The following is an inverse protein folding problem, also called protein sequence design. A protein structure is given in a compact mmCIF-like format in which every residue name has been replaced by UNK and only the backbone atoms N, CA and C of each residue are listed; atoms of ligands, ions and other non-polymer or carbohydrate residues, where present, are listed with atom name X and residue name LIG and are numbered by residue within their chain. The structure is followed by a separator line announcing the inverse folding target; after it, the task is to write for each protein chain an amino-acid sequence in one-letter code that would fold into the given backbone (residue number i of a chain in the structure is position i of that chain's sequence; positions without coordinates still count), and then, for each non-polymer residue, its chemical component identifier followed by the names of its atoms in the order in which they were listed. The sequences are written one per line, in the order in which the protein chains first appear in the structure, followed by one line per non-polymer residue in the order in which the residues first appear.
data_IF_982275281504
#
_entry.id   IF_982275281504
#
_cell.length_a   1.000
_cell.length_b   1.000
_cell.length_c   1.000
_cell.angle_alpha   90.00
_cell.angle_beta   90.00
_cell.angle_gamma   90.00
#
_symmetry.space_group_name_H-M   'P 1'
#
loop_
_entity.id
_entity.type
_entity.pdbx_description
1 polymer ?
#
# COMPACT_ATOMS: atom_id res chain seq x y z
N UNK A 1 -1.88 -5.27 -1.53
CA UNK A 1 -0.97 -6.12 -2.07
C UNK A 1 -0.84 -5.99 -3.57
N UNK A 2 0.55 -6.64 -3.47
CA UNK A 2 1.16 -6.50 -4.68
C UNK A 2 1.61 -7.90 -4.67
N UNK A 3 2.70 -8.33 -6.15
CA UNK A 3 3.68 -9.23 -6.02
C UNK A 3 4.76 -8.72 -7.19
N UNK A 4 3.94 -7.63 -7.57
CA UNK A 4 5.39 -6.99 -8.46
C UNK A 4 4.82 -5.35 -8.02
N UNK A 5 5.45 -4.24 -7.41
CA UNK A 5 5.53 -3.12 -6.88
C UNK A 5 5.66 -2.16 -8.01
N UNK A 6 6.65 -2.57 -9.11
CA UNK A 6 6.86 -1.30 -9.79
C UNK A 6 5.18 -1.90 -11.38
N UNK A 7 5.31 -2.79 -11.30
CA UNK A 7 4.01 -2.58 -12.65
C UNK A 7 3.00 -1.58 -12.02
N UNK A 8 2.90 -2.15 -10.53
CA UNK A 8 1.66 -1.35 -9.68
C UNK A 8 1.72 0.17 -9.93
N UNK A 9 2.99 0.53 -9.39
CA UNK A 9 3.18 1.97 -9.30
C UNK A 9 3.05 2.08 -10.84
N UNK A 10 3.28 2.05 -12.20
CA UNK A 10 3.34 2.28 -13.21
C UNK A 10 1.64 2.35 -13.40
N UNK A 11 0.04 0.92 -12.85
CA UNK A 11 -0.79 1.04 -13.39
C UNK A 11 -1.35 2.38 -12.37
N UNK A 12 -1.28 2.82 -11.37
CA UNK A 12 -1.45 4.06 -10.80
C UNK A 12 -1.14 5.57 -11.50
N UNK A 13 0.11 5.31 -11.66
CA UNK A 13 0.74 6.96 -12.34
C UNK A 13 -0.23 7.07 -13.92
N UNK A 14 -0.29 5.88 -14.27
CA UNK A 14 -1.14 5.65 -15.56
C UNK A 14 -2.65 5.69 -15.29
N UNK A 15 -3.25 6.09 -14.00
CA UNK A 15 -4.96 6.52 -13.82
C UNK A 15 -5.71 5.17 -14.09
N UNK A 16 -5.05 4.07 -14.23
CA UNK A 16 -5.96 2.55 -14.65
C UNK A 16 -6.54 1.59 -13.60
N UNK A 17 -6.25 2.75 -12.12
CA UNK A 17 -7.37 2.33 -11.50
C UNK A 17 -8.34 3.40 -10.67
N UNK A 18 -9.76 2.77 -10.92
CA UNK A 18 -11.02 3.82 -10.71
C UNK A 18 -10.69 4.73 -9.29
N UNK A 19 -10.22 3.99 -8.35
CA UNK A 19 -10.40 4.83 -7.28
C UNK A 19 -8.79 5.70 -6.96
N UNK A 20 -7.77 5.38 -7.88
CA UNK A 20 -6.58 5.83 -8.09
C UNK A 20 -6.68 7.20 -8.90
N UNK A 21 -7.36 6.93 -9.91
CA UNK A 21 -7.35 7.93 -10.99
C UNK A 21 -7.52 9.16 -11.10
N UNK A 22 -8.10 9.61 -9.91
CA UNK A 22 -8.86 11.03 -9.71
C UNK A 22 -7.30 11.44 -8.26
N UNK A 23 -6.19 10.54 -8.11
CA UNK A 23 -5.27 11.10 -7.31
C UNK A 23 -3.90 11.82 -8.26
N UNK A 24 -3.89 12.68 -7.88
CA UNK A 24 -2.68 13.49 -8.56
C UNK A 24 -1.29 12.73 -7.67
N UNK A 25 -0.27 12.79 -8.06
CA UNK A 25 1.16 12.41 -7.43
C UNK A 25 0.98 11.49 -6.36
N UNK A 26 0.26 10.13 -7.02
CA UNK A 26 0.88 9.09 -6.03
C UNK A 26 2.57 8.80 -5.58
N UNK A 27 2.87 8.66 -4.33
CA UNK A 27 3.86 8.12 -3.94
C UNK A 27 4.16 6.80 -3.24
N UNK A 28 4.97 6.21 -3.00
CA UNK A 28 4.77 4.89 -1.83
C UNK A 28 5.83 5.62 -0.89
N UNK A 29 5.13 5.63 0.18
CA UNK A 29 5.72 5.77 1.65
C UNK A 29 5.96 4.60 2.36
N UNK A 30 5.78 3.31 2.10
CA UNK A 30 5.88 2.39 3.37
C UNK A 30 5.76 1.21 2.45
N UNK A 31 6.55 0.22 2.41
CA UNK A 31 6.50 -1.42 1.66
C UNK A 31 6.60 -2.08 3.00
N UNK A 32 5.96 -3.89 2.74
CA UNK A 32 6.94 -4.27 3.91
C UNK A 32 6.78 -5.85 2.11
N UNK A 33 7.34 -6.77 2.77
CA UNK A 33 7.79 -7.95 1.76
C UNK A 33 7.32 -9.06 2.62
N UNK A 34 6.74 -9.74 2.44
CA UNK A 34 6.37 -11.25 2.95
C UNK A 34 6.43 -12.63 1.99
N UNK A 35 6.78 -13.45 2.37
CA UNK A 35 7.36 -14.74 1.62
C UNK A 35 5.81 -15.33 1.43
N UNK A 36 4.94 -15.21 2.55
CA UNK A 36 3.39 -16.12 1.58
C UNK A 36 2.24 -14.94 1.35
N UNK A 37 1.47 -15.27 0.43
CA UNK A 37 0.32 -14.37 0.49
C UNK A 37 -0.66 -14.25 1.78
N UNK A 38 -0.56 -15.20 2.24
CA UNK A 38 -1.41 -15.62 4.03
C UNK A 38 -0.99 -14.27 5.02
N UNK A 39 0.09 -13.86 4.84
CA UNK A 39 0.45 -13.12 5.54
C UNK A 39 0.58 -11.87 5.10
N UNK A 40 1.07 -11.68 3.83
CA UNK A 40 0.89 -10.33 3.54
C UNK A 40 -0.65 -10.05 3.27
N UNK A 41 -1.77 -10.47 3.26
CA UNK A 41 -2.98 -10.76 3.37
C UNK A 41 -3.40 -10.24 4.51
N UNK A 42 -3.02 -10.39 6.01
CA UNK A 42 -2.93 -10.64 6.97
C UNK A 42 -2.54 -9.53 7.64
N UNK A 43 -1.82 -8.88 6.79
CA UNK A 43 -0.88 -7.82 7.41
C UNK A 43 -1.59 -6.64 6.60
N UNK A 44 -1.77 -6.81 5.28
CA UNK A 44 -2.58 -5.51 4.66
C UNK A 44 -4.36 -5.18 5.37
N UNK A 45 -4.72 -6.48 6.26
CA UNK A 45 -5.94 -6.38 6.61
C UNK A 45 -5.68 -5.14 7.79
N UNK A 46 -4.87 -5.36 8.71
CA UNK A 46 -4.38 -5.45 9.81
C UNK A 46 -4.05 -3.97 9.21
N UNK A 47 -3.08 -2.76 8.74
CA UNK A 47 -2.91 -1.77 8.47
C UNK A 47 -3.82 -1.31 8.13
N UNK A 48 -5.23 -1.57 8.02
CA UNK A 48 -6.57 -0.70 7.19
C UNK A 48 -7.60 -0.56 8.39
N UNK A 49 -7.67 -1.41 9.63
CA UNK A 49 -7.72 -0.91 11.06
C UNK A 49 -7.22 0.37 11.42
N UNK A 50 -7.78 0.92 12.85
CA UNK A 50 -7.80 1.68 13.30
C UNK A 50 -6.63 1.47 13.98
N UNK A 51 -6.08 0.46 14.65
CA UNK A 51 -4.69 0.09 15.18
C UNK A 51 -3.61 0.41 14.00
N UNK A 52 -3.52 -0.67 12.99
CA UNK A 52 -2.55 -0.39 11.78
C UNK A 52 -2.76 1.16 11.79
N UNK A 53 -3.74 1.77 11.38
CA UNK A 53 -3.23 3.77 11.26
C UNK A 53 -2.53 4.24 12.38
N UNK A 54 -3.06 3.92 13.02
CA UNK A 54 -2.18 4.44 14.66
C UNK A 54 -0.63 3.84 14.24
N UNK A 55 -0.34 2.80 14.40
CA UNK A 55 1.45 2.30 13.40
C UNK A 55 1.57 2.60 12.96
N UNK A 56 0.60 2.98 11.42
CA UNK A 56 1.62 3.53 10.03
C UNK A 56 2.12 5.25 10.39
N UNK A 57 1.38 5.76 11.42
CA UNK A 57 0.94 7.45 11.90
C UNK A 57 2.73 7.55 12.28
N UNK A 58 3.01 6.42 13.64
CA UNK A 58 4.00 6.27 14.41
C UNK A 58 5.09 5.98 12.96
N UNK A 59 4.84 5.09 12.66
CA UNK A 59 6.47 5.01 11.45
C UNK A 59 6.54 6.06 10.45
N UNK A 60 5.72 6.32 9.96
CA UNK A 60 6.10 7.92 9.02
C UNK A 60 6.05 9.17 9.57
N UNK A 61 5.64 9.07 10.89
CA UNK A 61 6.26 10.34 11.42
C UNK A 61 7.58 10.67 12.21
N UNK A 62 8.49 10.38 11.89
CA UNK A 62 9.79 10.47 11.84
C UNK A 62 10.54 11.91 10.52
#
# INVERSE_FOLDING_TARGET
MTNNLIRRLHEHKNRQNISTSRMSNIEVVYIEKYDTFSEARKREVYLKTSAGRRFLKKKLST
#
